data_IF_188626015306
#
_entry.id   IF_188626015306
#
_cell.length_a   1.000
_cell.length_b   1.000
_cell.length_c   1.000
_cell.angle_alpha   90.00
_cell.angle_beta   90.00
_cell.angle_gamma   90.00
#
_symmetry.space_group_name_H-M   'P 1'
#
loop_
_entity.id
_entity.type
_entity.pdbx_description
1 polymer ?
#
# COMPACT_ATOMS: atom_id res chain seq x y z
N UNK A 1 6.23 18.87 -11.39
CA UNK A 1 5.76 17.45 -10.94
C UNK A 1 5.97 16.76 -10.09
N UNK A 2 7.16 16.92 -9.06
CA UNK A 2 7.09 16.31 -8.04
C UNK A 2 6.03 16.16 -6.41
N UNK A 3 5.79 17.16 -6.75
CA UNK A 3 4.13 17.22 -5.88
C UNK A 3 3.25 16.57 -6.54
N UNK A 4 2.61 16.44 -7.72
CA UNK A 4 1.79 15.55 -8.05
C UNK A 4 1.90 14.21 -8.03
N UNK A 5 2.87 13.59 -8.25
CA UNK A 5 3.58 12.19 -8.33
C UNK A 5 3.79 12.05 -7.05
N UNK A 6 4.13 12.98 -6.13
CA UNK A 6 3.80 12.76 -4.90
C UNK A 6 2.67 12.32 -4.13
N UNK A 7 1.67 13.26 -4.55
CA UNK A 7 -0.03 12.84 -3.98
C UNK A 7 -0.08 11.48 -4.41
N UNK A 8 0.12 11.25 -5.77
CA UNK A 8 -0.16 9.90 -6.40
C UNK A 8 0.22 9.04 -5.75
N UNK A 9 1.31 8.88 -5.59
CA UNK A 9 2.02 7.39 -4.51
C UNK A 9 1.74 7.71 -3.37
N UNK A 10 1.04 8.67 -3.09
CA UNK A 10 0.63 9.06 -1.26
C UNK A 10 -0.83 8.25 -1.38
N UNK A 11 -1.43 8.21 -2.31
CA UNK A 11 -3.00 8.17 -2.17
C UNK A 11 -2.81 6.41 -2.73
N UNK A 12 -1.90 6.00 -3.69
CA UNK A 12 -1.95 4.78 -4.28
C UNK A 12 -1.86 3.91 -2.78
N UNK A 13 -0.57 4.43 -2.15
CA UNK A 13 0.35 3.76 -0.91
C UNK A 13 -0.99 3.52 -0.09
N UNK A 14 -1.72 4.45 0.39
CA UNK A 14 -2.83 3.98 1.02
C UNK A 14 -3.96 3.37 0.77
N UNK A 15 -4.57 3.68 -0.38
CA UNK A 15 -5.63 2.59 -1.20
C UNK A 15 -4.75 1.50 -0.68
N UNK A 16 -3.70 0.87 -1.21
CA UNK A 16 -3.12 -0.35 -1.12
C UNK A 16 -2.61 -0.81 0.38
N UNK A 17 -2.89 -0.09 1.40
CA UNK A 17 -2.51 -0.18 2.67
C UNK A 17 -4.00 -0.67 3.49
N UNK A 18 -5.03 -0.19 2.93
CA UNK A 18 -6.22 -0.25 3.53
C UNK A 18 -7.31 -1.48 2.54
N UNK A 19 -7.41 -1.43 0.90
CA UNK A 19 -7.89 -1.93 -0.06
C UNK A 19 -7.22 -3.79 0.22
N UNK A 20 -5.61 -3.98 -0.30
CA UNK A 20 -5.09 -5.08 -0.49
C UNK A 20 -5.16 -5.98 0.88
N UNK A 21 -5.34 -5.75 2.02
CA UNK A 21 -5.80 -6.78 3.52
C UNK A 21 -7.47 -7.21 3.38
N UNK A 22 -8.13 -6.23 2.93
CA UNK A 22 -9.77 -6.77 2.05
C UNK A 22 -9.66 -7.50 1.12
N UNK A 23 -8.73 -7.62 0.48
CA UNK A 23 -8.96 -8.16 -1.09
C UNK A 23 -8.29 -9.93 -0.63
N UNK A 24 -6.91 -9.65 0.50
CA UNK A 24 -6.12 -10.84 0.71
C UNK A 24 -7.12 -11.82 1.49
N UNK A 25 -8.22 -10.64 2.22
CA UNK A 25 -9.32 -11.90 3.23
C UNK A 25 -10.51 -12.32 2.32
N UNK A 26 -10.83 -11.69 1.14
CA UNK A 26 -11.53 -12.52 0.46
C UNK A 26 -11.28 -12.98 -0.94
N UNK A 27 -10.05 -12.79 -0.94
CA UNK A 27 -8.78 -14.02 -2.18
C UNK A 27 -8.94 -15.07 -1.85
N UNK A 28 -9.16 -16.29 -2.50
CA UNK A 28 -8.27 -17.31 -2.24
C UNK A 28 -7.12 -17.55 -2.70
N UNK A 29 -6.17 -18.12 -2.18
CA UNK A 29 -5.06 -18.70 -3.00
C UNK A 29 -5.48 -19.43 -3.75
N UNK A 30 -4.63 -19.89 -5.24
CA UNK A 30 -4.94 -21.13 -6.52
C UNK A 30 -5.29 -22.07 -5.81
N UNK A 31 -4.62 -22.65 -4.47
CA UNK A 31 -4.88 -23.90 -3.68
C UNK A 31 -5.84 -24.12 -2.91
N UNK A 32 -6.64 -22.86 -2.78
CA UNK A 32 -8.39 -22.82 -2.34
C UNK A 32 -8.16 -22.68 -0.67
N UNK A 33 -6.80 -22.31 -0.29
CA UNK A 33 -6.44 -21.42 1.13
C UNK A 33 -7.03 -20.16 1.38
N UNK A 34 -7.30 -19.54 2.26
CA UNK A 34 -7.55 -18.20 2.82
C UNK A 34 -5.84 -17.47 3.09
N UNK A 35 -5.65 -16.48 2.37
CA UNK A 35 -4.45 -15.97 2.57
C UNK A 35 -4.66 -15.83 4.47
N UNK A 36 -2.86 -15.66 4.55
CA UNK A 36 -2.21 -16.44 5.87
C UNK A 36 -2.61 -15.03 6.38
N UNK A 37 -3.33 -14.70 7.46
CA UNK A 37 -2.95 -13.26 8.37
C UNK A 37 -1.35 -12.32 8.44
N UNK A 38 -0.81 -12.82 8.40
CA UNK A 38 0.90 -12.51 7.99
C UNK A 38 0.42 -11.41 6.31
N UNK A 39 0.08 -12.03 5.43
CA UNK A 39 -0.27 -10.93 4.72
C UNK A 39 -0.38 -10.01 4.36
N UNK A 40 -1.67 -9.83 5.50
CA UNK A 40 -2.46 -8.88 5.54
C UNK A 40 -1.88 -7.71 5.86
N UNK A 41 -0.82 -8.29 7.09
CA UNK A 41 0.19 -7.44 7.78
C UNK A 41 1.70 -6.65 6.80
N UNK A 42 1.52 -7.62 6.04
CA UNK A 42 2.41 -7.47 5.16
C UNK A 42 2.30 -6.13 4.05
N UNK A 43 0.97 -6.54 3.41
CA UNK A 43 0.44 -5.43 3.15
C UNK A 43 0.02 -3.82 3.51
N UNK A 44 -0.38 -4.03 4.46
CA UNK A 44 -0.34 -2.65 5.73
C UNK A 44 0.96 -1.77 5.48
N UNK A 45 2.00 -2.72 5.68
CA UNK A 45 2.86 -2.37 6.04
C UNK A 45 4.29 -1.78 4.77
N UNK A 46 3.52 -2.56 3.60
CA UNK A 46 4.37 -1.99 2.06
C UNK A 46 3.16 -1.02 1.99
N UNK A 47 1.99 -0.69 2.05
CA UNK A 47 0.94 0.22 1.79
C UNK A 47 1.47 1.73 2.39
N UNK A 48 1.54 1.63 3.76
CA UNK A 48 1.96 2.38 3.99
C UNK A 48 3.56 2.67 4.08
N UNK A 49 4.46 2.30 3.73
CA UNK A 49 5.55 2.69 3.33
C UNK A 49 5.78 3.20 1.97
N UNK A 50 4.78 3.27 1.02
CA UNK A 50 4.89 3.47 0.05
C UNK A 50 3.93 4.98 0.17
N UNK A 51 3.02 4.97 1.19
CA UNK A 51 2.16 6.13 1.16
C UNK A 51 3.44 7.36 2.09
N UNK A 52 4.09 6.86 3.19
CA UNK A 52 4.95 7.69 3.47
C UNK A 52 5.83 8.00 2.50
N UNK A 53 6.65 7.08 1.56
CA UNK A 53 7.77 7.30 0.35
C UNK A 53 6.93 8.69 -0.30
N UNK A 54 5.89 8.65 -0.89
CA UNK A 54 4.74 9.49 -1.59
C UNK A 54 4.49 11.18 -1.02
N UNK A 55 4.39 10.61 0.25
CA UNK A 55 4.11 12.01 1.37
C UNK A 55 5.44 12.67 0.90
N UNK A 56 6.89 12.38 1.78
CA UNK A 56 8.25 12.75 1.40
C UNK A 56 8.45 13.80 0.49
N UNK A 57 8.08 12.60 -0.77
CA UNK A 57 8.42 13.54 -2.23
C UNK A 57 7.79 14.00 -2.37
N UNK A 58 6.26 14.17 -2.30
CA UNK A 58 5.28 15.38 -2.26
C UNK A 58 6.11 17.11 -1.53
N UNK A 59 6.47 16.63 -0.16
CA UNK A 59 6.99 18.11 0.66
C UNK A 59 8.21 18.23 0.45
N UNK A 60 9.16 17.81 -1.24
CA UNK A 60 10.11 17.62 -1.40
C UNK A 60 11.63 17.54 -0.54
N UNK A 61 11.40 16.83 0.48
CA UNK A 61 12.13 16.18 1.54
C UNK A 61 13.15 14.87 0.69
N UNK A 62 12.90 14.03 0.23
CA UNK A 62 13.77 13.67 -0.94
C UNK A 62 13.08 13.90 -2.50
N UNK A 63 14.24 14.05 -2.88
CA UNK A 63 14.41 14.66 -4.60
C UNK A 63 15.31 13.77 -5.27
#
# INVERSE_FOLDING_TARGET
>A
MHILVGIVLLAFGLAFAVFAPALSASGGTRAGRAFAPSNTVAFRVVGGLVALAGLLYACGVIG
#
